data_IF_773437649241
#
_entry.id   IF_773437649241
#
_cell.length_a   1.000
_cell.length_b   1.000
_cell.length_c   1.000
_cell.angle_alpha   90.00
_cell.angle_beta   90.00
_cell.angle_gamma   90.00
#
_symmetry.space_group_name_H-M   'P 1'
#
loop_
_entity.id
_entity.type
_entity.pdbx_description
1 polymer ?
#
# COMPACT_ATOMS: atom_id res chain seq x y z
N UNK A 1 -16.29 16.13 9.51
CA UNK A 1 -16.08 15.18 8.37
C UNK A 1 -15.34 14.22 9.68
N UNK A 2 -16.15 13.36 10.23
CA UNK A 2 -15.62 12.48 11.26
C UNK A 2 -14.16 10.93 11.43
N UNK A 3 -14.36 10.81 10.06
CA UNK A 3 -13.93 9.54 9.81
C UNK A 3 -12.79 9.10 9.59
N UNK A 4 -12.14 10.42 9.26
CA UNK A 4 -10.16 9.83 8.59
C UNK A 4 -9.30 9.78 9.26
N UNK A 5 -9.59 9.80 10.71
CA UNK A 5 -8.78 9.36 11.84
C UNK A 5 -9.03 7.71 12.18
N UNK A 6 -9.85 7.24 11.55
CA UNK A 6 -10.73 6.03 11.80
C UNK A 6 -10.10 5.31 10.48
N UNK A 7 -9.92 5.39 9.28
CA UNK A 7 -9.70 5.31 8.27
C UNK A 7 -8.64 5.19 7.96
N UNK A 8 -7.76 5.98 8.14
CA UNK A 8 -6.14 6.10 7.83
C UNK A 8 -5.29 4.84 8.70
N UNK A 9 -5.53 4.56 9.83
CA UNK A 9 -5.40 3.31 10.81
C UNK A 9 -5.65 1.78 9.99
N UNK A 10 -7.05 2.08 9.65
CA UNK A 10 -7.47 0.75 9.01
C UNK A 10 -6.66 0.51 7.66
N UNK A 11 -6.90 1.21 7.09
CA UNK A 11 -5.51 1.37 5.73
C UNK A 11 -4.25 1.01 6.05
N UNK A 12 -3.46 1.48 7.27
CA UNK A 12 -2.38 1.03 7.79
C UNK A 12 -2.39 -0.72 7.66
N UNK A 13 -3.21 -0.94 8.43
CA UNK A 13 -3.49 -2.34 9.02
C UNK A 13 -4.18 -3.42 7.18
N UNK A 14 -4.83 -2.32 6.33
CA UNK A 14 -5.15 -3.23 5.19
C UNK A 14 -3.92 -3.22 4.63
N UNK A 15 -2.59 -2.48 4.19
CA UNK A 15 -1.41 -2.63 3.74
C UNK A 15 -0.45 -3.69 4.66
N UNK A 16 -0.52 -3.91 5.66
CA UNK A 16 -0.47 -4.67 6.41
C UNK A 16 -0.56 -6.52 6.52
N UNK A 17 -1.92 -6.44 5.57
CA UNK A 17 -2.23 -7.49 5.82
C UNK A 17 -2.09 -7.91 4.30
N UNK A 18 -2.42 -7.34 3.05
CA UNK A 18 -1.72 -7.24 1.79
C UNK A 18 0.16 -7.96 2.31
N UNK A 19 0.66 -7.21 2.55
CA UNK A 19 2.29 -7.70 2.56
C UNK A 19 2.36 -9.21 3.86
N UNK A 20 1.47 -9.64 4.74
CA UNK A 20 1.50 -11.01 5.24
C UNK A 20 0.81 -12.34 3.64
N UNK A 21 -0.11 -11.66 3.54
CA UNK A 21 -0.64 -12.53 2.18
C UNK A 21 0.53 -12.45 1.66
N UNK A 22 1.31 -11.77 0.64
CA UNK A 22 2.18 -12.03 -0.31
C UNK A 22 3.48 -12.39 0.30
N UNK A 23 3.50 -12.88 1.57
CA UNK A 23 4.83 -13.00 2.03
C UNK A 23 6.21 -12.30 2.49
N UNK A 24 5.65 -11.06 2.40
CA UNK A 24 6.77 -9.73 2.97
C UNK A 24 6.73 -10.08 4.17
N UNK A 25 8.13 -10.30 4.79
CA UNK A 25 8.38 -10.47 6.05
C UNK A 25 8.22 -8.90 6.91
N UNK A 26 7.46 -8.74 8.21
CA UNK A 26 6.27 -7.63 8.45
C UNK A 26 7.01 -7.52 9.81
N UNK A 27 8.59 -8.42 10.54
CA UNK A 27 9.11 -7.99 11.15
C UNK A 27 10.75 -7.85 10.62
N UNK A 28 11.32 -6.61 11.53
CA UNK A 28 12.91 -6.95 11.64
C UNK A 28 14.05 -7.28 12.61
N UNK A 29 14.93 -7.81 12.19
CA UNK A 29 16.10 -7.63 13.19
C UNK A 29 16.52 -6.44 14.17
N UNK A 30 16.34 -6.15 15.35
CA UNK A 30 16.69 -5.27 16.27
C UNK A 30 17.46 -5.35 16.47
N UNK A 31 19.01 -4.48 16.37
CA UNK A 31 19.99 -3.71 17.20
C UNK A 31 20.25 -4.23 18.21
N UNK A 32 20.46 -5.07 19.18
CA UNK A 32 20.58 -5.73 20.80
C UNK A 32 19.78 -7.02 20.42
N UNK A 33 19.48 -7.84 19.59
CA UNK A 33 18.33 -8.97 19.60
C UNK A 33 16.90 -8.93 19.63
N UNK A 34 16.19 -9.94 19.44
CA UNK A 34 14.74 -9.64 19.05
C UNK A 34 14.27 -9.43 17.68
N UNK A 35 12.68 -9.20 17.58
CA UNK A 35 12.40 -8.49 16.48
C UNK A 35 10.99 -7.37 16.79
N UNK A 36 11.55 -6.30 16.03
CA UNK A 36 10.69 -5.27 15.92
C UNK A 36 9.55 -5.21 14.70
N UNK A 37 8.62 -4.88 15.10
CA UNK A 37 7.68 -4.69 13.84
C UNK A 37 8.21 -3.55 12.72
N UNK A 38 8.03 -3.93 11.71
CA UNK A 38 8.09 -3.10 10.32
C UNK A 38 7.59 -1.82 10.53
N UNK A 39 8.25 -0.41 10.22
CA UNK A 39 7.31 0.96 10.08
C UNK A 39 6.41 0.42 8.84
N UNK A 40 5.44 1.36 8.56
CA UNK A 40 4.69 1.22 7.89
C UNK A 40 5.68 1.77 6.37
N UNK A 41 6.56 2.75 6.03
CA UNK A 41 7.24 2.82 5.12
C UNK A 41 8.42 2.34 4.74
N UNK A 42 8.62 1.50 6.10
CA UNK A 42 9.83 0.18 5.25
C UNK A 42 8.97 -0.75 4.37
N UNK A 43 7.82 -1.17 4.93
CA UNK A 43 6.85 -2.33 4.15
C UNK A 43 6.38 -1.80 2.97
N UNK A 44 5.85 -0.42 2.63
CA UNK A 44 6.19 -0.25 1.35
C UNK A 44 6.91 -0.04 -0.05
N UNK A 45 8.39 -0.51 0.71
CA UNK A 45 9.29 -0.28 0.12
C UNK A 45 10.23 -1.61 0.03
N UNK A 46 9.83 -2.62 0.53
CA UNK A 46 9.35 -4.37 0.18
C UNK A 46 9.68 -4.46 -1.43
N UNK A 47 10.58 -4.88 -1.54
CA UNK A 47 10.13 -5.45 -3.08
C UNK A 47 9.61 -6.36 -3.06
N UNK A 48 9.18 -7.67 -2.31
CA UNK A 48 7.89 -8.01 -2.60
C UNK A 48 6.52 -7.65 -2.46
N UNK A 49 6.70 -6.93 -1.27
CA UNK A 49 5.23 -5.80 -1.37
C UNK A 49 4.87 -5.08 -2.88
N UNK A 50 6.18 -4.12 -3.61
CA UNK A 50 5.69 -3.58 -4.27
C UNK A 50 5.87 -4.70 -5.54
N UNK A 51 6.30 -5.48 -5.99
CA UNK A 51 6.42 -6.18 -6.96
C UNK A 51 4.65 -6.96 -6.66
N UNK A 52 3.52 -7.30 -5.27
CA UNK A 52 2.49 -7.20 -5.74
C UNK A 52 1.30 -6.00 -5.86
N UNK A 53 2.16 -4.89 -5.75
CA UNK A 53 0.97 -3.86 -5.56
C UNK A 53 1.09 -2.78 -6.96
N UNK A 54 2.50 -3.18 -7.45
CA UNK A 54 3.20 -2.09 -8.23
C UNK A 54 3.84 -1.35 -7.56
N UNK A 55 4.89 -0.92 -8.55
CA UNK A 55 5.91 0.37 -7.95
C UNK A 55 5.06 1.83 -7.83
N UNK A 56 4.07 2.02 -8.36
CA UNK A 56 3.00 3.36 -8.50
C UNK A 56 2.46 3.42 -7.29
N UNK A 57 1.95 2.04 -7.04
CA UNK A 57 0.65 2.00 -6.43
C UNK A 57 1.66 2.44 -4.91
N UNK A 58 2.51 1.79 -4.77
CA UNK A 58 3.74 1.80 -3.31
C UNK A 58 4.43 3.67 -3.19
N UNK A 59 4.81 3.82 -4.25
CA UNK A 59 4.95 4.84 -4.33
C UNK A 59 3.94 5.79 -4.13
N UNK A 60 2.72 6.42 -4.65
CA UNK A 60 1.59 7.00 -3.98
C UNK A 60 1.06 6.47 -2.64
N UNK A 61 1.02 5.33 -2.29
CA UNK A 61 0.75 5.17 -0.90
C UNK A 61 1.69 5.74 0.21
N UNK A 62 2.93 5.54 -0.22
CA UNK A 62 4.28 6.36 0.58
C UNK A 62 4.09 8.48 0.51
N UNK A 63 3.54 8.34 -0.47
CA UNK A 63 3.94 9.83 -0.34
C UNK A 63 2.52 10.46 0.04
N UNK A 64 1.33 9.83 0.18
CA UNK A 64 0.48 10.05 0.79
C UNK A 64 0.48 9.83 2.86
N UNK A 65 0.81 8.69 2.92
CA UNK A 65 0.65 8.11 4.24
C UNK A 65 1.95 8.32 4.96
N UNK A 66 3.09 8.43 4.57
CA UNK A 66 4.20 8.04 5.63
C UNK A 66 5.09 9.22 5.25
N UNK A 67 5.22 9.81 3.66
CA UNK A 67 6.73 10.58 3.42
C UNK A 67 6.46 11.93 3.89
N UNK A 68 7.63 12.26 5.19
CA UNK A 68 7.29 13.39 5.91
C UNK A 68 7.50 14.79 4.89
N UNK A 69 8.36 14.54 3.53
CA UNK A 69 7.94 15.96 2.66
C UNK A 69 6.89 16.12 1.69
N UNK A 70 6.18 14.83 1.91
CA UNK A 70 4.56 15.01 1.33
C UNK A 70 3.77 15.20 2.07
N UNK A 71 2.71 14.35 1.89
CA UNK A 71 1.28 14.65 2.83
C UNK A 71 1.44 14.36 4.34
N UNK A 72 1.55 13.12 4.07
CA UNK A 72 2.24 12.33 5.31
C UNK A 72 1.34 12.02 6.45
N UNK A 73 -0.27 12.04 6.11
CA UNK A 73 -1.20 12.00 6.99
C UNK A 73 -1.28 11.11 8.02
N UNK A 74 -0.80 9.74 7.83
CA UNK A 74 -0.84 9.01 8.87
C UNK A 74 0.25 9.40 10.06
N UNK A 75 1.01 9.75 9.88
CA UNK A 75 2.01 10.14 11.20
C UNK A 75 0.92 11.98 11.97
N UNK A 76 0.60 12.32 10.83
CA UNK A 76 -0.03 13.55 10.96
C UNK A 76 -0.97 13.42 12.04
N UNK A 77 -1.61 12.09 11.36
CA UNK A 77 -3.04 11.70 12.69
C UNK A 77 -2.97 11.12 13.39
N UNK A 78 -2.43 9.86 13.21
CA UNK A 78 -1.66 8.76 14.49
C UNK A 78 -0.92 9.26 15.36
N UNK A 79 -0.29 10.51 15.68
CA UNK A 79 0.56 11.48 16.64
C UNK A 79 0.00 12.73 16.82
N UNK A 80 -1.32 12.96 16.71
CA UNK A 80 -2.44 13.89 16.90
C UNK A 80 -1.60 15.13 16.13
N UNK A 81 -1.43 15.23 15.64
CA UNK A 81 -0.34 16.88 14.76
C UNK A 81 -1.18 17.24 13.58
N UNK A 82 -2.45 16.78 13.41
CA UNK A 82 -3.74 16.84 12.77
C UNK A 82 -4.12 17.99 12.85
N UNK A 83 -4.57 19.45 12.51
CA UNK A 83 -5.02 20.29 12.70
C UNK A 83 -6.54 20.31 11.83
N UNK A 84 -7.50 21.35 11.99
CA UNK A 84 -8.69 21.29 11.62
C UNK A 84 -8.84 21.25 10.20
N UNK A 85 -7.55 21.90 9.29
CA UNK A 85 -7.13 22.07 8.65
C UNK A 85 -7.31 20.38 7.52
N UNK A 86 -6.72 19.64 8.31
CA UNK A 86 -6.13 18.09 8.04
C UNK A 86 -7.46 17.10 7.88
N UNK A 87 -8.98 17.87 7.73
CA UNK A 87 -9.92 17.30 8.14
C UNK A 87 -10.95 18.02 6.75
N UNK A 88 -10.43 18.01 5.89
CA UNK A 88 -11.14 18.92 4.46
C UNK A 88 -10.84 17.38 3.23
N UNK A 89 -12.65 18.05 2.86
CA UNK A 89 -12.48 16.89 1.25
C UNK A 89 -11.87 16.34 0.43
N UNK A 90 -10.77 16.99 0.52
CA UNK A 90 -9.54 16.82 -0.72
C UNK A 90 -8.19 15.62 0.26
N UNK A 91 -8.20 15.92 1.19
CA UNK A 91 -7.77 14.69 1.92
C UNK A 91 -8.70 13.39 2.35
N UNK A 92 -9.37 13.72 2.28
CA UNK A 92 -11.21 12.42 2.20
C UNK A 92 -11.02 12.07 0.86
N UNK A 93 -11.01 12.86 -0.24
CA UNK A 93 -11.00 11.76 -1.40
C UNK A 93 -9.67 11.21 -1.75
N UNK A 94 -8.08 11.33 -1.06
CA UNK A 94 -7.42 10.56 -1.15
C UNK A 94 -7.36 9.60 -0.13
N UNK A 95 -7.64 9.43 0.84
CA UNK A 95 -8.00 8.63 2.29
C UNK A 95 -8.87 7.49 1.38
N UNK A 96 -9.92 7.84 0.61
CA UNK A 96 -11.19 7.02 -0.03
C UNK A 96 -10.35 6.70 -1.29
N UNK A 97 -9.48 6.94 -2.00
CA UNK A 97 -8.92 6.59 -3.10
C UNK A 97 -7.76 5.33 -2.98
N UNK A 98 -7.10 5.55 -1.83
CA UNK A 98 -5.88 4.99 -0.79
C UNK A 98 -6.53 3.19 -0.54
N UNK A 99 -7.93 3.75 -0.05
CA UNK A 99 -8.29 2.44 0.80
C UNK A 99 -9.09 1.74 -0.68
N UNK A 100 -9.38 2.38 -1.58
CA UNK A 100 -10.51 1.53 -3.19
C UNK A 100 -9.12 1.21 -3.67
N UNK A 101 -8.24 1.32 -3.89
CA UNK A 101 -6.74 0.93 -4.63
C UNK A 101 -6.69 0.17 -3.75
N UNK A 102 -6.40 -0.55 -2.88
CA UNK A 102 -5.55 -1.39 -1.64
C UNK A 102 -7.11 -2.30 -1.81
N UNK A 103 -8.21 -1.97 -2.15
CA UNK A 103 -9.67 -3.27 -1.61
C UNK A 103 -8.94 -3.92 -3.16
N UNK A 104 -9.32 -2.72 -4.41
CA UNK A 104 -9.11 -3.36 -5.65
C UNK A 104 -8.15 -4.53 -6.21
N UNK A 105 -6.42 -4.42 -5.67
CA UNK A 105 -5.23 -5.10 -5.73
C UNK A 105 -5.83 -6.81 -4.88
N UNK A 106 -6.78 -6.62 -4.20
CA UNK A 106 -7.02 -8.17 -3.26
C UNK A 106 -7.59 -8.94 -4.20
N UNK A 107 -8.80 -7.86 -5.44
CA UNK A 107 -9.50 -9.11 -5.75
C UNK A 107 -9.05 -10.17 -7.05
N UNK A 108 -7.43 -9.50 -7.28
CA UNK A 108 -6.77 -10.20 -8.60
C UNK A 108 -5.85 -11.17 -8.18
N UNK A 109 -6.17 -11.95 -6.31
CA UNK A 109 -5.18 -12.77 -6.05
C UNK A 109 -5.99 -13.72 -5.20
N UNK A 110 -7.24 -13.98 -5.86
CA UNK A 110 -8.36 -14.76 -5.47
C UNK A 110 -8.90 -15.77 -7.01
N UNK A 111 -7.63 -15.76 -7.79
CA UNK A 111 -8.30 -17.03 -8.40
C UNK A 111 -6.87 -17.19 -9.16
N UNK A 112 -6.84 -18.59 -9.70
CA UNK A 112 -5.75 -19.43 -10.11
C UNK A 112 -4.42 -19.51 -9.75
N UNK A 113 -4.60 -20.84 -8.91
CA UNK A 113 -3.95 -22.04 -9.40
C UNK A 113 -3.90 -22.14 -10.51
N UNK A 114 -2.91 -22.10 -11.56
CA UNK A 114 -2.80 -22.49 -12.57
C UNK A 114 -2.94 -21.22 -13.81
N UNK A 115 -2.67 -20.68 -14.15
CA UNK A 115 -2.43 -20.11 -15.96
C UNK A 115 -1.03 -19.46 -16.02
N UNK A 116 -0.14 -20.10 -16.95
CA UNK A 116 0.58 -19.76 -18.10
C UNK A 116 1.63 -18.55 -18.29
N UNK A 117 3.09 -18.34 -18.06
CA UNK A 117 3.15 -17.18 -18.68
C UNK A 117 3.08 -16.47 -19.87
N UNK A 118 2.50 -15.08 -19.93
CA UNK A 118 2.40 -14.12 -20.92
C UNK A 118 3.18 -14.38 -21.94
N UNK A 119 3.26 -15.30 -22.80
CA UNK A 119 3.81 -15.27 -24.29
C UNK A 119 3.59 -14.18 -24.88
N UNK A 120 4.60 -12.89 -25.14
CA UNK A 120 4.28 -11.55 -26.12
C UNK A 120 4.20 -12.07 -27.25
N UNK A 121 2.88 -12.82 -27.84
CA UNK A 121 2.63 -13.36 -29.34
C UNK A 121 3.30 -11.45 -30.31
N UNK A 122 4.18 -11.90 -30.69
CA UNK A 122 4.16 -11.16 -32.29
C UNK A 122 3.29 -11.85 -32.68
N UNK A 123 2.14 -11.40 -33.49
CA UNK A 123 1.24 -11.83 -34.49
C UNK A 123 0.82 -10.97 -35.56
N UNK A 124 1.63 -10.54 -36.91
CA UNK A 124 0.68 -10.42 -38.00
C UNK A 124 1.50 -10.52 -39.43
N UNK A 125 1.04 -10.49 -40.36
CA UNK A 125 0.54 -11.41 -40.42
C UNK A 125 1.03 -12.78 -41.45
N UNK A 126 0.81 -13.80 -41.50
CA UNK A 126 0.97 -14.81 -42.55
C UNK A 126 0.21 -15.37 -43.54
N UNK A 127 0.50 -14.61 -44.78
CA UNK A 127 -0.15 -15.78 -46.16
C UNK A 127 0.25 -14.62 -47.60
N UNK A 128 0.42 -15.61 -48.43
CA UNK A 128 1.59 -15.19 -49.50
C UNK A 128 2.78 -14.87 -49.65
#
# INVERSE_FOLDING_TARGET
>A
MVDIHLLVPQIEQAVRQAAILVGAPIYAPRKGGGLNLRTLDELLRDATLTGALSEDITTYLRALLTDARAWNIRNKICHGMADQDSFNMLVADRVLHAALTIALLQEDNHGDGQTSPRVRGCDGPQDC
#
